data_IF_382334150947
#
_entry.id   IF_382334150947
#
_cell.length_a   1.000
_cell.length_b   1.000
_cell.length_c   1.000
_cell.angle_alpha   90.00
_cell.angle_beta   90.00
_cell.angle_gamma   90.00
#
_symmetry.space_group_name_H-M   'P 1'
#
loop_
_entity.id
_entity.type
_entity.pdbx_description
1 polymer ?
#
# COMPACT_ATOMS: atom_id res chain seq x y z
N UNK A 1 11.93 10.77 -8.87
CA UNK A 1 11.29 11.50 -8.57
C UNK A 1 9.44 12.17 -7.75
N UNK A 2 9.50 12.57 -6.83
CA UNK A 2 8.48 12.12 -6.00
C UNK A 2 7.42 13.36 -5.94
N UNK A 3 7.06 13.98 -7.39
CA UNK A 3 6.30 14.64 -7.79
C UNK A 3 5.91 14.51 -9.36
N UNK A 4 4.84 13.81 -9.90
CA UNK A 4 4.13 14.05 -11.10
C UNK A 4 3.60 15.04 -11.23
N UNK A 5 3.94 14.95 -12.59
CA UNK A 5 3.19 16.20 -13.51
C UNK A 5 2.10 16.43 -14.07
N UNK A 6 0.56 16.37 -13.70
CA UNK A 6 -0.43 16.39 -14.22
C UNK A 6 -0.48 17.29 -15.46
N UNK A 7 -1.07 17.30 -16.65
CA UNK A 7 -1.20 18.18 -17.54
C UNK A 7 -2.25 19.61 -17.05
N UNK A 8 -3.21 19.36 -15.95
CA UNK A 8 -4.28 20.39 -16.25
C UNK A 8 -3.66 21.32 -15.15
N UNK A 9 -3.33 22.81 -15.36
CA UNK A 9 -2.81 23.72 -14.87
C UNK A 9 -4.08 23.97 -13.36
N UNK A 10 -5.14 23.93 -13.73
CA UNK A 10 -6.39 24.47 -12.68
C UNK A 10 -6.09 23.15 -11.69
N UNK A 11 -6.33 21.97 -11.54
CA UNK A 11 -6.59 21.37 -10.43
C UNK A 11 -5.14 20.93 -9.93
N UNK A 12 -4.29 21.27 -10.15
CA UNK A 12 -2.92 21.13 -9.92
C UNK A 12 -2.49 20.70 -8.72
N UNK A 13 -3.06 21.58 -7.57
CA UNK A 13 -2.50 21.62 -6.29
C UNK A 13 -3.33 20.40 -5.78
N UNK A 14 -4.47 19.88 -6.17
CA UNK A 14 -5.21 18.89 -5.79
C UNK A 14 -4.40 17.57 -6.18
N UNK A 15 -4.12 17.22 -6.70
CA UNK A 15 -3.36 16.32 -7.85
C UNK A 15 -2.06 15.99 -7.25
N UNK A 16 -0.96 16.33 -6.77
CA UNK A 16 0.23 16.11 -6.61
C UNK A 16 0.55 15.07 -5.76
N UNK A 17 1.06 14.10 -6.31
CA UNK A 17 1.07 12.86 -5.51
C UNK A 17 2.36 12.20 -5.38
N UNK A 18 2.57 11.62 -4.08
CA UNK A 18 4.22 11.00 -3.81
C UNK A 18 3.93 9.54 -4.63
N UNK A 19 4.76 9.30 -5.34
CA UNK A 19 5.37 7.95 -6.34
C UNK A 19 6.83 8.31 -6.79
N UNK A 20 7.36 6.50 -6.59
CA UNK A 20 8.45 6.39 -6.76
C UNK A 20 8.59 5.06 -7.61
N UNK A 21 9.36 5.77 -8.60
CA UNK A 21 10.00 4.68 -10.06
C UNK A 21 11.77 3.94 -9.45
N UNK A 22 11.84 3.20 -10.27
CA UNK A 22 12.72 3.08 -10.29
C UNK A 22 12.93 2.80 -11.75
N UNK A 23 14.62 3.15 -12.46
CA UNK A 23 15.33 2.85 -13.73
C UNK A 23 16.85 2.17 -14.04
N UNK A 24 16.38 1.70 -14.71
CA UNK A 24 17.47 1.14 -14.98
C UNK A 24 18.51 1.35 -15.77
N UNK A 25 19.73 1.98 -15.73
CA UNK A 25 19.84 3.40 -16.74
C UNK A 25 20.75 1.53 -17.83
N UNK A 26 21.65 0.73 -16.90
CA UNK A 26 22.33 0.00 -17.93
C UNK A 26 21.91 -0.72 -18.89
N UNK A 27 20.74 -1.15 -18.77
CA UNK A 27 19.55 -1.79 -19.63
C UNK A 27 18.77 -1.10 -20.81
N UNK A 28 19.00 0.15 -20.36
CA UNK A 28 18.29 1.03 -20.82
C UNK A 28 17.21 0.62 -21.39
N UNK A 29 16.52 0.35 -20.39
CA UNK A 29 15.00 -0.71 -20.48
C UNK A 29 14.50 0.91 -20.18
N UNK A 30 13.11 0.95 -21.74
CA UNK A 30 11.89 1.90 -21.19
C UNK A 30 11.00 1.71 -20.71
N UNK A 31 11.39 0.90 -19.90
CA UNK A 31 10.34 0.08 -18.75
C UNK A 31 10.77 0.68 -17.36
N UNK A 32 10.07 1.96 -17.18
CA UNK A 32 10.28 2.22 -15.66
C UNK A 32 9.19 1.67 -14.84
N UNK A 33 9.86 1.19 -13.68
CA UNK A 33 9.00 -0.08 -12.72
C UNK A 33 8.29 1.42 -11.40
N UNK A 34 7.46 1.42 -11.61
CA UNK A 34 6.72 2.26 -10.57
C UNK A 34 6.91 1.01 -9.14
N UNK A 35 7.28 1.33 -8.02
CA UNK A 35 7.84 0.94 -7.16
C UNK A 35 6.41 0.99 -6.38
N UNK A 36 6.23 2.43 -5.80
CA UNK A 36 5.07 3.18 -5.13
C UNK A 36 4.65 4.29 -5.95
N UNK A 37 3.36 4.34 -5.48
CA UNK A 37 2.31 5.45 -5.42
C UNK A 37 1.50 5.51 -4.37
N UNK A 38 1.23 6.98 -3.90
CA UNK A 38 0.10 7.21 -3.37
C UNK A 38 -1.16 7.33 -3.57
N UNK A 39 -2.51 6.63 -3.44
CA UNK A 39 -3.27 6.16 -3.96
C UNK A 39 -4.45 7.20 -2.93
N UNK A 40 -4.43 8.29 -2.80
CA UNK A 40 -5.13 9.00 -1.39
C UNK A 40 -6.35 9.84 -2.12
N UNK A 41 -7.33 8.88 -2.38
CA UNK A 41 -8.40 9.69 -1.83
C UNK A 41 -8.69 10.19 -0.76
N UNK A 42 -8.60 11.14 -0.77
CA UNK A 42 -8.19 12.40 0.08
C UNK A 42 -9.66 12.40 1.23
N UNK A 43 -10.73 11.37 0.79
CA UNK A 43 -12.05 11.32 1.54
C UNK A 43 -12.52 10.65 2.31
N UNK A 44 -11.54 9.41 3.15
CA UNK A 44 -11.93 8.25 3.65
C UNK A 44 -10.95 8.58 4.86
N UNK A 45 -11.54 9.44 6.18
CA UNK A 45 -11.19 9.53 7.43
C UNK A 45 -9.87 10.41 7.78
N UNK A 46 -10.59 12.00 8.32
CA UNK A 46 -9.85 13.08 8.58
C UNK A 46 -8.91 12.80 9.88
N UNK A 47 -9.66 11.26 10.87
CA UNK A 47 -9.17 11.12 12.23
C UNK A 47 -7.39 10.16 11.87
N UNK A 48 -7.04 10.14 10.57
CA UNK A 48 -5.97 9.25 10.36
C UNK A 48 -4.43 10.37 10.01
N UNK A 49 -3.88 10.55 10.90
CA UNK A 49 -2.66 11.54 10.87
C UNK A 49 -1.46 10.81 9.95
N UNK A 50 -2.39 10.33 8.66
CA UNK A 50 -1.46 10.04 7.58
C UNK A 50 -0.45 10.67 7.04
N UNK A 51 -0.39 12.06 7.74
CA UNK A 51 1.37 12.42 7.56
C UNK A 51 2.29 11.84 8.41
N UNK A 52 2.27 10.98 9.31
CA UNK A 52 3.47 10.41 9.47
C UNK A 52 4.23 9.07 8.50
N UNK A 53 3.36 8.38 8.25
CA UNK A 53 4.05 7.27 7.17
C UNK A 53 4.90 7.78 6.04
N UNK A 54 5.05 9.17 5.52
CA UNK A 54 5.15 9.53 4.32
C UNK A 54 5.40 10.74 4.53
N UNK A 55 6.46 11.76 3.30
CA UNK A 55 6.49 13.22 3.65
C UNK A 55 5.78 13.60 2.29
N UNK A 56 5.26 14.78 2.80
CA UNK A 56 4.06 15.72 1.97
C UNK A 56 4.51 15.23 1.01
N UNK A 57 4.18 15.26 -0.71
CA UNK A 57 4.60 15.87 -2.02
C UNK A 57 5.01 17.00 -1.94
N UNK A 58 6.67 17.62 -2.32
CA UNK A 58 7.29 18.81 -2.39
C UNK A 58 8.40 18.79 -3.17
N UNK A 59 9.13 19.80 -3.73
CA UNK A 59 9.94 20.32 -5.00
C UNK A 59 11.20 20.85 -3.80
N UNK A 60 11.88 20.85 -4.93
CA UNK A 60 13.55 21.48 -4.32
C UNK A 60 13.60 21.04 -3.11
N UNK A 61 13.42 19.61 -2.71
CA UNK A 61 14.34 18.88 -1.71
C UNK A 61 15.70 18.42 -1.97
N UNK A 62 16.24 18.24 -0.66
CA UNK A 62 17.41 17.76 -0.89
C UNK A 62 17.17 15.73 -0.62
N UNK A 63 17.80 14.93 -1.54
CA UNK A 63 17.77 13.67 -1.42
C UNK A 63 18.73 12.67 -1.70
N UNK A 64 19.19 12.90 -0.54
CA UNK A 64 20.62 11.54 -0.06
C UNK A 64 20.41 10.50 0.04
N UNK A 65 21.84 9.31 -0.82
CA UNK A 65 21.59 8.05 -0.75
C UNK A 65 23.10 7.30 0.08
N UNK A 66 22.34 6.57 1.26
CA UNK A 66 23.37 6.00 1.90
C UNK A 66 23.88 4.56 1.40
N UNK A 67 24.96 4.67 0.95
CA UNK A 67 25.73 3.53 0.45
C UNK A 67 25.57 2.07 1.21
N UNK A 68 26.13 2.64 2.59
CA UNK A 68 25.98 1.66 3.98
C UNK A 68 25.55 1.30 4.50
N UNK A 69 24.26 2.42 4.87
CA UNK A 69 23.35 2.09 5.17
C UNK A 69 21.63 1.34 4.21
N UNK A 70 22.21 1.37 3.00
CA UNK A 70 21.23 1.42 2.00
C UNK A 70 19.77 1.79 2.33
N UNK A 71 20.05 3.42 3.25
CA UNK A 71 19.13 4.41 3.40
C UNK A 71 19.16 5.60 2.58
N UNK A 72 17.83 5.85 1.62
CA UNK A 72 17.46 7.42 1.04
C UNK A 72 17.17 8.32 2.44
N UNK A 73 17.97 9.27 2.07
CA UNK A 73 17.45 10.70 2.84
C UNK A 73 16.92 12.31 2.17
N UNK A 74 16.01 12.56 2.88
CA UNK A 74 14.98 13.37 1.97
C UNK A 74 15.14 14.43 3.61
N UNK A 75 15.73 16.08 2.93
CA UNK A 75 15.52 16.90 3.63
C UNK A 75 14.73 18.17 2.98
N UNK A 76 13.96 18.69 3.86
CA UNK A 76 13.53 20.49 3.44
C UNK A 76 12.64 19.84 2.29
N UNK A 77 12.43 20.73 1.59
CA UNK A 77 12.23 21.66 -0.05
C UNK A 77 11.00 22.43 0.61
N UNK A 78 10.16 22.59 -0.33
CA UNK A 78 8.49 23.57 -0.54
C UNK A 78 7.84 22.39 -0.98
N UNK A 79 6.31 22.76 0.18
CA UNK A 79 5.30 21.76 -0.51
C UNK A 79 3.87 22.37 -1.89
N UNK A 80 4.68 23.20 -2.44
CA UNK A 80 4.53 24.35 -3.32
C UNK A 80 2.43 24.67 -3.41
N UNK A 81 2.17 24.90 -1.81
CA UNK A 81 0.97 25.58 -1.54
C UNK A 81 0.83 26.89 -2.07
N UNK A 82 -0.29 27.75 -3.05
CA UNK A 82 -0.28 28.69 -3.42
C UNK A 82 -0.18 29.53 -2.15
N UNK A 83 -1.15 29.76 -0.87
CA UNK A 83 -1.25 30.28 0.01
C UNK A 83 0.35 30.55 0.67
N UNK A 84 1.13 29.68 0.49
CA UNK A 84 2.28 30.31 1.21
C UNK A 84 3.40 30.22 -0.17
N UNK A 85 3.86 30.65 -0.96
CA UNK A 85 4.28 30.20 -2.09
C UNK A 85 6.31 30.25 -1.44
N UNK A 86 6.35 30.60 -0.52
CA UNK A 86 7.22 30.91 0.32
C UNK A 86 8.09 30.27 1.26
N UNK A 87 6.54 29.33 1.65
CA UNK A 87 6.88 28.05 2.42
C UNK A 87 8.12 27.00 2.47
N UNK A 88 8.97 27.10 3.22
CA UNK A 88 10.47 26.24 3.46
C UNK A 88 9.77 25.19 4.18
N UNK A 89 10.32 23.55 3.92
CA UNK A 89 10.30 22.64 5.09
C UNK A 89 11.65 22.12 5.67
N UNK A 90 11.73 22.21 6.65
CA UNK A 90 12.87 21.98 8.11
C UNK A 90 12.57 20.25 7.96
N UNK A 91 11.72 19.51 7.74
CA UNK A 91 11.39 18.07 8.20
C UNK A 91 13.02 17.08 7.83
N UNK A 92 13.16 16.22 8.39
CA UNK A 92 14.09 15.30 7.60
C UNK A 92 13.41 13.91 7.98
N UNK A 93 13.44 13.36 6.75
CA UNK A 93 12.93 11.56 6.01
C UNK A 93 13.76 10.87 5.79
N UNK A 94 13.31 9.34 5.84
CA UNK A 94 14.29 8.37 5.79
C UNK A 94 13.00 7.43 5.07
N UNK A 95 13.60 6.71 3.81
CA UNK A 95 13.06 5.39 3.17
C UNK A 95 13.85 4.27 2.92
N UNK A 96 13.91 3.32 3.50
CA UNK A 96 14.72 2.01 3.63
C UNK A 96 13.65 0.92 2.46
N UNK A 97 14.43 0.64 1.18
CA UNK A 97 13.37 -0.38 0.44
C UNK A 97 14.23 -1.71 0.92
N UNK A 98 13.25 -2.63 1.88
CA UNK A 98 12.90 -3.59 1.97
C UNK A 98 12.95 -4.68 1.04
N UNK A 99 13.89 -5.64 0.64
CA UNK A 99 13.37 -6.48 -0.16
C UNK A 99 12.73 -7.42 0.89
N UNK A 100 11.50 -8.04 0.58
CA UNK A 100 10.96 -9.27 1.53
C UNK A 100 11.68 -10.07 1.18
N UNK A 101 11.66 -11.33 2.33
CA UNK A 101 12.31 -12.16 2.22
C UNK A 101 11.38 -13.90 1.67
N UNK A 102 12.38 -14.55 0.93
CA UNK A 102 11.86 -15.42 0.20
C UNK A 102 10.91 -16.29 1.34
N UNK A 103 11.07 -16.73 2.60
CA UNK A 103 10.11 -17.50 3.28
C UNK A 103 8.74 -16.32 3.36
N UNK A 104 8.74 -14.99 2.98
CA UNK A 104 7.84 -14.58 3.38
C UNK A 104 6.71 -14.46 1.85
N UNK A 105 7.80 -14.32 1.22
CA UNK A 105 6.97 -14.74 -0.82
C UNK A 105 6.41 -15.92 -0.51
N UNK A 106 6.96 -17.03 -0.20
CA UNK A 106 7.29 -18.32 -0.88
C UNK A 106 5.06 -18.34 0.58
N UNK A 107 5.38 -18.21 1.81
CA UNK A 107 3.93 -18.08 2.90
C UNK A 107 2.76 -16.83 1.57
N UNK A 108 3.00 -15.76 1.30
CA UNK A 108 2.28 -14.86 0.68
C UNK A 108 2.00 -15.09 -0.30
N UNK A 109 2.49 -15.97 -1.63
CA UNK A 109 2.01 -16.36 -2.65
C UNK A 109 0.76 -17.88 -2.15
N UNK A 110 1.08 -18.69 -1.44
CA UNK A 110 0.56 -19.84 -0.82
C UNK A 110 -0.95 -19.27 0.09
N UNK A 111 -0.66 -18.29 0.88
CA UNK A 111 -1.96 -17.77 1.44
C UNK A 111 -3.19 -16.77 0.15
N UNK A 112 -2.27 -16.38 -0.91
CA UNK A 112 -3.23 -15.39 -2.37
C UNK A 112 -3.66 -16.56 -2.85
N UNK A 113 -3.56 -18.14 -3.19
CA UNK A 113 -3.84 -19.21 -3.89
C UNK A 113 -4.55 -19.88 -2.48
N UNK A 114 -4.99 -20.33 -1.46
CA UNK A 114 -5.33 -20.52 -0.79
C UNK A 114 -6.60 -19.60 -0.58
N UNK A 115 -6.57 -18.41 -0.40
CA UNK A 115 -7.53 -17.42 -0.53
C UNK A 115 -8.51 -17.45 -1.49
N UNK A 116 -8.08 -17.47 -2.78
CA UNK A 116 -8.95 -17.98 -3.68
C UNK A 116 -10.07 -19.01 -3.91
N UNK A 117 -9.38 -20.05 -3.55
CA UNK A 117 -9.83 -21.40 -3.55
C UNK A 117 -10.87 -20.94 -2.22
N UNK A 118 -10.96 -20.60 -1.44
CA UNK A 118 -11.75 -20.45 -0.31
C UNK A 118 -12.63 -19.76 -1.01
N UNK A 119 -12.66 -18.46 -1.55
CA UNK A 119 -13.53 -17.32 -2.39
C UNK A 119 -14.51 -18.46 -3.25
N UNK A 120 -14.09 -19.43 -4.10
CA UNK A 120 -14.42 -20.57 -4.78
C UNK A 120 -15.11 -21.58 -3.90
N UNK A 121 -14.61 -21.48 -2.58
CA UNK A 121 -15.70 -22.61 -1.80
C UNK A 121 -16.99 -22.10 -1.50
N UNK A 122 -16.66 -20.48 -0.62
CA UNK A 122 -18.05 -19.74 0.23
C UNK A 122 -18.84 -19.47 -1.04
N UNK A 123 -19.09 -20.01 -2.19
CA UNK A 123 -20.20 -19.62 -3.58
C UNK A 123 -20.60 -21.19 -3.26
N UNK A 124 -19.99 -22.40 -3.11
CA UNK A 124 -20.20 -23.60 -3.51
C UNK A 124 -21.09 -23.86 -2.11
N UNK A 125 -20.39 -23.93 -0.90
CA UNK A 125 -20.60 -24.59 0.03
C UNK A 125 -20.00 -23.58 1.54
N UNK A 126 -20.81 -23.19 2.30
CA UNK A 126 -20.45 -21.90 2.98
C UNK A 126 -19.62 -22.92 4.38
N UNK A 127 -20.28 -23.95 4.42
CA UNK A 127 -19.67 -24.67 6.04
C UNK A 127 -18.62 -25.47 5.88
N UNK A 128 -18.05 -26.09 4.25
CA UNK A 128 -16.77 -26.69 3.47
C UNK A 128 -15.88 -25.79 4.03
N UNK A 129 -16.38 -24.23 2.95
CA UNK A 129 -15.95 -23.00 3.20
C UNK A 129 -14.82 -22.75 4.59
N UNK A 130 -15.57 -22.85 5.49
CA UNK A 130 -15.53 -22.00 7.22
C UNK A 130 -14.26 -23.59 7.34
N UNK A 131 -14.54 -24.38 7.33
CA UNK A 131 -14.15 -25.65 7.47
C UNK A 131 -12.70 -25.44 7.32
N UNK A 132 -12.39 -25.05 5.64
CA UNK A 132 -11.13 -24.30 4.91
C UNK A 132 -10.27 -23.36 5.10
N UNK A 133 -11.13 -22.43 6.04
CA UNK A 133 -10.96 -21.16 6.54
C UNK A 133 -9.99 -21.73 7.92
N UNK A 134 -10.55 -22.21 8.71
CA UNK A 134 -9.84 -22.68 9.72
C UNK A 134 -8.53 -23.80 9.77
N UNK A 135 -8.96 -24.31 9.18
CA UNK A 135 -7.83 -25.55 9.04
C UNK A 135 -6.45 -24.75 7.96
N UNK A 136 -6.67 -24.86 7.16
CA UNK A 136 -5.52 -24.86 5.98
C UNK A 136 -5.00 -23.48 5.62
N UNK A 137 -6.28 -22.51 5.41
CA UNK A 137 -6.37 -21.16 5.26
C UNK A 137 -5.60 -20.07 5.93
N UNK A 138 -6.09 -20.07 7.68
CA UNK A 138 -5.50 -19.65 8.71
C UNK A 138 -4.24 -20.34 9.08
N UNK A 139 -3.17 -21.41 8.64
CA UNK A 139 -1.97 -21.49 8.65
C UNK A 139 -1.24 -20.35 7.74
N UNK A 140 -1.36 -19.84 6.59
CA UNK A 140 -1.03 -18.90 6.00
C UNK A 140 -1.12 -17.88 6.15
N UNK A 141 -1.94 -16.94 7.25
CA UNK A 141 -2.50 -15.95 7.38
C UNK A 141 -1.17 -15.15 8.70
N UNK A 142 -0.40 -14.16 8.47
CA UNK A 142 0.30 -13.48 9.09
C UNK A 142 -0.81 -13.01 10.06
N UNK A 143 -0.59 -13.39 11.65
CA UNK A 143 -1.44 -13.05 12.83
C UNK A 143 -0.68 -12.03 13.19
N UNK A 144 0.12 -11.13 12.77
CA UNK A 144 1.13 -10.12 12.70
C UNK A 144 0.49 -9.12 12.49
N UNK A 145 -0.10 -9.26 11.28
CA UNK A 145 -0.28 -7.93 10.32
C UNK A 145 -1.78 -7.78 10.70
N UNK A 146 -2.07 -6.67 10.93
CA UNK A 146 -3.47 -5.99 11.61
C UNK A 146 -4.46 -6.31 10.61
N UNK A 147 -3.93 -5.84 9.30
CA UNK A 147 -4.78 -5.99 7.32
C UNK A 147 -4.95 -7.00 7.17
N UNK A 148 -3.78 -8.36 7.24
CA UNK A 148 -4.20 -9.83 7.07
C UNK A 148 -5.63 -10.30 7.58
N UNK A 149 -5.38 -9.90 9.38
CA UNK A 149 -6.18 -10.87 10.39
C UNK A 149 -7.07 -10.20 10.36
N UNK A 150 -7.67 -8.34 9.96
CA UNK A 150 -8.88 -8.28 9.82
C UNK A 150 -9.44 -8.75 8.28
N UNK A 151 -9.01 -8.99 6.99
CA UNK A 151 -9.41 -9.49 6.37
C UNK A 151 -9.90 -11.11 6.86
N UNK A 152 -9.23 -11.57 7.48
CA UNK A 152 -9.33 -13.32 7.70
C UNK A 152 -10.43 -13.37 8.36
N UNK A 153 -10.70 -12.04 9.56
CA UNK A 153 -11.63 -12.03 10.19
C UNK A 153 -12.52 -11.70 9.30
N UNK A 154 -13.07 -11.08 8.12
CA UNK A 154 -14.11 -10.78 7.13
C UNK A 154 -14.55 -11.98 6.68
N UNK A 155 -13.33 -12.40 6.38
CA UNK A 155 -13.86 -14.03 5.12
C UNK A 155 -14.53 -14.97 6.23
N UNK A 156 -14.54 -14.81 8.03
CA UNK A 156 -15.23 -15.99 8.50
C UNK A 156 -16.73 -15.40 8.83
N UNK A 157 -17.07 -14.19 8.46
CA UNK A 157 -18.67 -13.21 8.34
C UNK A 157 -19.30 -13.64 7.44
N UNK A 158 -18.33 -13.73 6.39
CA UNK A 158 -19.07 -13.63 4.88
C UNK A 158 -19.88 -14.96 4.61
N UNK A 159 -19.69 -16.10 4.97
CA UNK A 159 -20.65 -17.83 4.86
C UNK A 159 -21.55 -17.51 5.67
N UNK A 160 -21.44 -17.35 6.62
CA UNK A 160 -22.42 -17.16 7.83
C UNK A 160 -23.86 -16.35 7.64
N UNK A 161 -23.40 -14.98 7.08
CA UNK A 161 -24.52 -13.89 6.70
C UNK A 161 -25.10 -14.59 5.14
N UNK A 162 -24.48 -15.53 4.54
CA UNK A 162 -25.09 -15.80 2.91
C UNK A 162 -26.35 -16.74 3.58
N UNK A 163 -25.53 -17.42 4.62
CA UNK A 163 -26.44 -18.44 5.42
C UNK A 163 -28.01 -18.38 5.76
N UNK A 164 -27.50 -17.17 6.73
CA UNK A 164 -28.43 -16.24 7.41
C UNK A 164 -29.58 -15.81 6.38
N UNK A 165 -29.33 -15.41 5.32
CA UNK A 165 -30.36 -14.45 4.25
C UNK A 165 -30.85 -15.80 3.46
N UNK A 166 -30.18 -16.99 3.44
CA UNK A 166 -30.73 -18.23 2.85
C UNK A 166 -32.11 -18.57 3.23
N UNK A 167 -31.88 -18.69 4.95
CA UNK A 167 -33.19 -19.28 6.03
C UNK A 167 -34.25 -18.06 5.97
N UNK A 168 -34.11 -17.02 5.71
CA UNK A 168 -35.34 -15.94 5.72
C UNK A 168 -35.70 -15.73 4.48
N UNK A 169 -35.77 -16.65 3.31
CA UNK A 169 -36.55 -16.94 2.38
C UNK A 169 -37.61 -18.10 2.61
#
# INVERSE_FOLDING_TARGET
VLSGLSKDKEKREENVRNSFWIYDIVRNSCNRSCVYKNDQSVKENPNKSLQEEEPCPRFAHQLVYDEMHKVHYLFGGNPGKSCSPKMRLDDFWSLKLCRPSKEYLLRHCKYLIRKHRFEEKAQTDPVIALKYLQNDLSVTVDHSDPKETKEASQMSITPTLKELSSLTR
#
